data_IF_228408976339
#
_entry.id   IF_228408976339
#
_cell.length_a   1.000
_cell.length_b   1.000
_cell.length_c   1.000
_cell.angle_alpha   90.00
_cell.angle_beta   90.00
_cell.angle_gamma   90.00
#
_symmetry.space_group_name_H-M   'P 1'
#
loop_
_entity.id
_entity.type
_entity.pdbx_description
1 polymer ?
#
# COMPACT_ATOMS: atom_id res chain seq x y z
N UNK A 1 3.26 1.16 17.00
CA UNK A 1 2.20 0.56 16.50
C UNK A 1 1.04 1.54 16.31
N UNK A 2 0.65 2.72 16.82
CA UNK A 2 -0.20 3.44 16.45
C UNK A 2 -0.15 4.11 15.11
N UNK A 3 1.13 4.43 14.60
CA UNK A 3 1.51 4.95 13.63
C UNK A 3 1.40 4.25 12.42
N UNK A 4 1.80 2.69 12.89
CA UNK A 4 1.80 1.99 11.10
C UNK A 4 0.37 1.30 11.40
N UNK A 5 -0.36 0.89 12.46
CA UNK A 5 -1.50 -0.15 12.38
C UNK A 5 -2.73 0.41 12.68
N UNK A 6 -2.84 1.72 13.31
CA UNK A 6 -4.15 2.43 14.00
C UNK A 6 -4.86 3.82 13.13
N UNK A 7 -4.07 3.99 12.34
CA UNK A 7 -4.35 5.09 11.18
C UNK A 7 -5.53 3.96 9.99
N UNK A 8 -6.58 4.20 9.59
CA UNK A 8 -7.09 4.24 8.58
C UNK A 8 -6.48 4.50 7.13
N UNK A 9 -6.51 3.27 6.37
CA UNK A 9 -6.06 3.61 4.74
C UNK A 9 -6.67 4.59 3.77
N UNK A 10 -6.56 4.63 2.44
CA UNK A 10 -6.94 5.34 1.60
C UNK A 10 -7.26 6.68 1.84
N UNK A 11 -8.70 7.06 1.55
CA UNK A 11 -8.35 8.62 1.54
C UNK A 11 -9.24 9.25 2.60
N UNK A 12 -8.81 8.95 3.98
CA UNK A 12 -8.92 9.50 5.07
C UNK A 12 -8.27 10.39 5.42
N UNK A 13 -8.92 11.57 6.30
CA UNK A 13 -8.40 12.83 6.48
C UNK A 13 -7.46 12.39 7.52
N UNK A 14 -7.30 11.09 8.34
CA UNK A 14 -6.03 10.85 8.67
C UNK A 14 -4.96 10.23 7.92
N UNK A 15 -4.93 9.39 7.21
CA UNK A 15 -4.32 9.06 6.42
C UNK A 15 -3.82 10.25 5.18
N UNK A 16 -4.45 11.19 4.85
CA UNK A 16 -4.18 12.43 4.56
C UNK A 16 -2.69 12.95 5.30
N UNK A 17 -2.98 13.55 6.48
CA UNK A 17 -2.19 13.40 7.30
C UNK A 17 -0.95 13.01 7.97
N UNK A 18 -1.23 11.09 7.87
CA UNK A 18 -0.11 10.72 7.67
C UNK A 18 0.77 10.55 6.06
N UNK A 19 0.29 10.47 5.40
CA UNK A 19 0.96 10.47 4.19
C UNK A 19 2.05 11.59 4.38
N UNK A 20 1.31 12.61 4.18
CA UNK A 20 1.82 14.02 3.98
C UNK A 20 3.56 14.08 5.41
N UNK A 21 2.86 13.66 6.39
CA UNK A 21 3.91 13.94 7.25
C UNK A 21 5.35 12.32 7.06
N UNK A 22 4.69 11.25 6.67
CA UNK A 22 5.99 10.40 5.95
C UNK A 22 6.70 10.88 4.51
N UNK A 23 5.96 11.35 4.06
CA UNK A 23 6.53 11.89 2.24
C UNK A 23 7.67 13.12 3.06
N UNK A 24 7.53 14.10 4.12
CA UNK A 24 7.82 15.08 4.30
C UNK A 24 9.35 14.13 4.92
N UNK A 25 9.24 13.15 6.24
CA UNK A 25 10.17 12.83 6.52
C UNK A 25 11.19 12.18 4.71
N UNK A 26 10.54 11.19 4.43
CA UNK A 26 10.82 10.57 3.35
C UNK A 26 11.90 11.47 2.60
N UNK A 27 11.71 12.77 2.11
CA UNK A 27 12.57 13.80 1.58
C UNK A 27 13.26 14.66 2.61
N UNK A 28 13.38 14.80 3.75
CA UNK A 28 14.30 14.90 5.16
C UNK A 28 13.49 16.78 4.82
N UNK A 29 12.26 16.83 4.54
CA UNK A 29 11.79 17.78 4.91
C UNK A 29 11.43 18.36 6.52
N UNK A 30 11.12 17.16 7.19
CA UNK A 30 10.86 16.68 8.45
C UNK A 30 11.52 16.01 9.23
N UNK A 31 12.20 16.26 10.50
CA UNK A 31 12.73 15.42 11.19
C UNK A 31 11.92 14.60 11.85
N UNK A 32 12.37 12.94 12.10
CA UNK A 32 11.77 12.16 13.38
C UNK A 32 12.74 11.54 14.11
N UNK A 33 12.82 11.06 15.52
CA UNK A 33 13.45 10.48 16.04
C UNK A 33 13.59 9.26 16.22
N UNK A 34 12.36 8.75 15.88
CA UNK A 34 11.59 7.56 15.57
C UNK A 34 11.22 6.58 13.93
N UNK A 35 11.33 7.88 13.20
CA UNK A 35 11.36 7.55 11.88
C UNK A 35 11.92 7.73 11.38
N UNK A 36 12.92 7.04 10.78
CA UNK A 36 13.99 7.53 9.27
C UNK A 36 13.04 7.21 7.45
N UNK A 37 13.77 8.03 6.84
CA UNK A 37 13.50 7.99 6.02
C UNK A 37 13.32 6.53 5.31
N UNK A 38 14.20 5.66 5.00
CA UNK A 38 13.91 4.44 4.85
C UNK A 38 12.37 4.14 5.26
N UNK A 39 12.16 3.76 6.45
CA UNK A 39 11.11 3.71 7.25
C UNK A 39 9.83 4.15 6.85
N UNK A 40 9.95 5.52 6.74
CA UNK A 40 8.92 6.49 6.11
C UNK A 40 8.10 5.95 4.71
N UNK A 41 9.56 5.64 4.16
CA UNK A 41 8.57 5.05 2.30
C UNK A 41 8.50 3.59 2.70
N UNK A 42 8.83 3.02 3.59
CA UNK A 42 8.04 1.32 3.46
C UNK A 42 6.73 1.51 4.38
N UNK A 43 6.80 2.42 5.20
CA UNK A 43 5.60 2.83 5.80
C UNK A 43 4.26 3.67 4.63
N UNK A 44 4.51 4.25 3.87
CA UNK A 44 4.39 4.65 2.30
C UNK A 44 3.49 3.72 1.67
N UNK A 45 4.20 2.36 1.57
CA UNK A 45 4.16 1.55 0.83
C UNK A 45 2.94 0.49 1.77
N UNK A 46 2.68 1.01 2.88
CA UNK A 46 2.12 -0.25 3.38
C UNK A 46 0.44 0.53 3.52
N UNK A 47 0.46 1.37 2.85
CA UNK A 47 -1.37 2.25 2.91
C UNK A 47 -1.34 1.99 0.99
N UNK A 48 -2.84 1.36 1.17
CA UNK A 48 -3.02 0.51 0.05
C UNK A 48 -3.16 1.41 -1.12
N UNK A 49 -3.12 3.05 -0.96
CA UNK A 49 -3.41 3.60 -2.31
C UNK A 49 -3.97 4.90 -1.41
N UNK A 50 -3.68 6.05 -2.78
CA UNK A 50 -4.69 7.20 -2.63
C UNK A 50 -3.46 8.27 -2.38
N UNK A 51 -2.88 8.89 -0.92
CA UNK A 51 -2.69 9.81 -0.70
C UNK A 51 -0.87 9.54 -0.81
N UNK A 52 -0.48 8.19 -0.70
CA UNK A 52 1.19 7.98 -0.55
C UNK A 52 1.51 7.45 -1.85
N UNK A 53 0.68 7.27 -3.03
CA UNK A 53 1.15 7.18 -4.42
C UNK A 53 2.00 8.28 -4.74
N UNK A 54 1.55 9.59 -4.71
CA UNK A 54 2.68 10.35 -5.99
C UNK A 54 3.60 10.57 -4.97
N UNK A 55 4.07 10.43 -3.18
CA UNK A 55 5.29 10.15 -3.22
C UNK A 55 6.20 8.97 -3.15
N UNK A 56 5.50 7.78 -3.26
CA UNK A 56 6.31 6.55 -3.32
C UNK A 56 6.73 6.76 -5.09
N UNK A 57 6.17 7.31 -6.04
CA UNK A 57 6.24 7.45 -7.36
C UNK A 57 7.87 8.57 -7.49
N UNK A 58 7.60 9.39 -6.53
CA UNK A 58 8.52 10.56 -6.53
C UNK A 58 10.10 9.97 -5.98
N UNK A 59 10.12 8.83 -5.22
CA UNK A 59 10.65 8.59 -4.78
C UNK A 59 11.27 7.48 -5.48
N UNK A 60 10.79 7.34 -6.46
CA UNK A 60 11.93 6.08 -7.51
C UNK A 60 12.92 7.42 -8.13
N UNK A 61 13.26 8.59 -7.87
CA UNK A 61 14.14 9.23 -8.62
C UNK A 61 15.34 9.45 -7.08
N UNK A 62 15.34 8.86 -6.54
CA UNK A 62 16.06 9.50 -4.98
C UNK A 62 17.26 7.78 -4.97
N UNK A 63 18.43 7.57 -5.60
CA UNK A 63 19.52 6.03 -5.23
C UNK A 63 19.08 5.72 -4.45
N UNK A 64 18.58 5.95 -3.21
CA UNK A 64 18.70 5.27 -1.72
C UNK A 64 17.24 4.85 -1.56
N UNK A 65 16.54 5.45 -1.77
CA UNK A 65 14.71 5.16 -1.40
C UNK A 65 14.19 4.20 -2.68
N UNK A 66 14.72 4.47 -3.91
CA UNK A 66 13.89 3.72 -5.01
C UNK A 66 13.97 2.73 -4.87
N UNK A 67 14.55 1.82 -4.60
CA UNK A 67 14.81 -0.02 -4.29
C UNK A 67 13.19 -0.32 -3.46
N UNK A 68 13.40 0.95 -2.35
CA UNK A 68 12.10 0.61 -1.69
C UNK A 68 10.66 1.21 -2.04
N UNK A 69 10.70 1.84 -2.65
CA UNK A 69 9.74 2.75 -3.34
C UNK A 69 9.05 1.63 -4.33
N UNK A 70 10.25 0.85 -5.03
CA UNK A 70 9.90 0.09 -6.10
C UNK A 70 9.49 -0.98 -5.67
N UNK A 71 9.70 -1.48 -4.23
CA UNK A 71 9.41 -2.50 -3.65
C UNK A 71 7.62 -2.54 -3.26
N UNK A 72 7.52 -1.44 -2.72
CA UNK A 72 6.31 -0.82 -2.50
C UNK A 72 5.32 -0.76 -3.63
N UNK A 73 5.32 -0.19 -4.81
CA UNK A 73 4.94 0.01 -5.77
C UNK A 73 4.29 -1.13 -6.62
N UNK A 74 5.32 -1.84 -6.30
CA UNK A 74 4.86 -3.38 -6.51
C UNK A 74 3.90 -4.19 -6.76
N UNK A 75 3.26 -3.91 -5.38
CA UNK A 75 2.73 -4.51 -4.47
C UNK A 75 1.54 -3.98 -4.60
N UNK A 76 1.55 -2.51 -4.62
CA UNK A 76 0.41 -1.75 -4.61
C UNK A 76 -0.62 -1.99 -6.36
N UNK A 77 -1.86 -1.94 -5.59
CA UNK A 77 -3.04 -2.48 -6.95
C UNK A 77 -3.88 -1.04 -7.37
N UNK A 78 -3.82 0.15 -5.86
CA UNK A 78 -4.58 0.90 -6.09
C UNK A 78 -4.22 2.10 -6.88
N UNK A 79 -3.18 1.70 -8.06
CA UNK A 79 -2.58 2.80 -9.30
C UNK A 79 -3.48 3.40 -10.19
N UNK A 80 -4.30 3.18 -10.54
CA UNK A 80 -5.15 3.62 -11.17
C UNK A 80 -4.38 4.71 -12.79
N UNK A 81 -4.81 6.19 -12.73
CA UNK A 81 -4.11 6.80 -13.63
C UNK A 81 -2.59 6.99 -13.40
N UNK A 82 -2.28 6.46 -11.94
CA UNK A 82 -0.85 7.19 -11.59
C UNK A 82 0.08 5.82 -12.00
N UNK A 83 -0.77 4.86 -12.50
CA UNK A 83 0.45 3.84 -13.41
C UNK A 83 1.22 5.08 -14.71
N UNK A 84 0.55 5.70 -15.18
CA UNK A 84 1.16 6.31 -16.48
C UNK A 84 2.26 7.56 -16.02
N UNK A 85 2.18 7.72 -15.03
CA UNK A 85 3.42 8.44 -14.49
C UNK A 85 4.52 7.54 -14.38
N UNK A 86 4.57 6.59 -13.75
CA UNK A 86 5.23 4.77 -13.69
C UNK A 86 5.79 4.67 -14.76
N UNK A 87 5.40 4.57 -15.80
CA UNK A 87 5.24 4.16 -17.13
C UNK A 87 6.34 5.08 -17.89
N UNK A 88 5.77 6.57 -17.34
CA UNK A 88 6.80 7.37 -18.61
C UNK A 88 7.77 7.79 -17.45
N UNK A 89 8.33 7.69 -16.29
CA UNK A 89 9.71 7.12 -15.96
C UNK A 89 10.09 6.14 -16.53
N UNK A 90 9.54 5.11 -16.50
CA UNK A 90 10.55 3.29 -16.90
C UNK A 90 10.71 4.34 -18.77
N UNK A 91 10.29 4.72 -19.17
CA UNK A 91 10.57 5.09 -20.66
C UNK A 91 11.57 6.16 -20.79
N UNK A 92 11.40 6.95 -19.39
CA UNK A 92 12.92 8.29 -19.35
C UNK A 92 13.91 7.56 -19.08
N UNK A 93 13.79 6.64 -18.86
CA UNK A 93 15.57 5.50 -18.44
C UNK A 93 15.41 5.25 -16.95
N UNK A 94 14.13 5.59 -15.84
CA UNK A 94 14.19 5.02 -14.67
C UNK A 94 13.98 3.33 -14.46
N UNK A 95 15.76 3.01 -13.84
CA UNK A 95 15.67 1.48 -14.12
C UNK A 95 14.80 0.83 -12.88
N UNK A 96 14.06 1.31 -11.89
CA UNK A 96 13.53 1.08 -10.38
C UNK A 96 12.09 1.64 -11.08
N UNK A 97 11.33 2.40 -12.10
CA UNK A 97 10.20 2.35 -12.81
C UNK A 97 10.16 0.94 -13.38
N UNK A 98 11.13 0.98 -14.30
CA UNK A 98 10.99 -0.71 -15.21
C UNK A 98 10.74 -1.58 -14.29
N UNK A 99 11.54 -1.98 -13.54
CA UNK A 99 11.39 -3.07 -12.10
C UNK A 99 9.73 -2.73 -12.07
N UNK A 100 9.36 -1.73 -11.42
CA UNK A 100 7.81 -1.82 -11.51
C UNK A 100 6.99 -2.23 -11.93
N UNK A 101 7.01 -1.99 -13.35
CA UNK A 101 6.22 -2.13 -14.74
C UNK A 101 6.29 -3.74 -15.31
N UNK A 102 7.93 -4.13 -14.67
CA UNK A 102 8.16 -5.60 -14.78
C UNK A 102 7.29 -6.14 -13.71
N UNK A 103 7.33 -5.84 -12.44
CA UNK A 103 6.69 -6.72 -11.54
C UNK A 103 5.20 -6.73 -11.60
N UNK A 104 4.79 -5.51 -12.10
CA UNK A 104 3.08 -5.92 -12.28
C UNK A 104 2.77 -6.93 -13.87
N UNK A 105 4.09 -7.08 -14.50
CA UNK A 105 3.33 -7.75 -15.70
C UNK A 105 3.76 -9.22 -15.79
N UNK A 106 4.53 -9.36 -14.69
CA UNK A 106 4.31 -11.10 -13.97
C UNK A 106 3.71 -11.18 -13.39
N UNK A 107 2.88 -10.25 -12.52
CA UNK A 107 1.58 -9.93 -11.86
C UNK A 107 2.24 -10.93 -10.24
N UNK A 108 3.47 -10.46 -10.09
CA UNK A 108 3.81 -10.86 -8.87
C UNK A 108 3.19 -10.14 -7.49
N UNK A 109 2.34 -9.40 -7.34
CA UNK A 109 1.45 -8.80 -6.21
C UNK A 109 0.35 -9.85 -6.39
N UNK A 110 0.00 -11.05 -7.26
CA UNK A 110 -0.36 -12.00 -7.35
C UNK A 110 0.48 -13.17 -6.66
N UNK A 111 1.04 -13.60 -7.46
CA UNK A 111 1.79 -15.27 -7.62
C UNK A 111 2.73 -14.94 -5.83
N UNK A 112 2.99 -13.71 -5.69
CA UNK A 112 3.58 -13.95 -3.88
C UNK A 112 2.66 -14.23 -2.78
N UNK A 113 1.63 -14.40 -3.43
CA UNK A 113 0.25 -14.56 -2.54
C UNK A 113 0.13 -16.28 -1.82
N UNK A 114 0.16 -16.88 -0.96
CA UNK A 114 -0.70 -18.19 -0.79
C UNK A 114 -1.73 -18.37 -1.83
N UNK A 115 -1.61 -19.69 -2.64
CA UNK A 115 -2.13 -20.46 -2.97
C UNK A 115 -3.45 -20.64 -2.50
N UNK A 116 -4.96 -20.89 -2.64
CA UNK A 116 -5.85 -21.72 -2.12
C UNK A 116 -5.29 -23.35 -1.26
N UNK A 117 -5.51 -23.17 -0.69
CA UNK A 117 -5.11 -24.64 -0.09
C UNK A 117 -6.10 -25.96 -0.73
N UNK A 118 -5.71 -26.94 -1.42
CA UNK A 118 -6.27 -28.18 -1.78
C UNK A 118 -7.52 -28.34 -0.55
N UNK A 119 -7.22 -28.40 0.41
CA UNK A 119 -8.16 -29.04 1.59
C UNK A 119 -8.16 -27.93 2.39
N UNK A 120 -9.08 -27.16 3.24
CA UNK A 120 -9.40 -26.23 4.32
C UNK A 120 -10.28 -27.26 5.34
N UNK A 121 -9.57 -27.28 6.28
CA UNK A 121 -10.21 -27.57 7.33
C UNK A 121 -10.55 -26.80 8.47
N UNK A 122 -12.18 -26.81 9.05
CA UNK A 122 -12.90 -25.74 9.02
C UNK A 122 -13.76 -26.27 10.56
N UNK A 123 -14.13 -25.14 11.88
CA UNK A 123 -15.11 -25.93 12.46
C UNK A 123 -16.26 -25.58 12.02
N UNK A 124 -17.59 -26.53 12.29
CA UNK A 124 -19.29 -25.73 11.60
C UNK A 124 -19.43 -24.48 12.71
N UNK A 125 -19.77 -23.43 12.72
CA UNK A 125 -20.23 -22.62 13.29
C UNK A 125 -22.15 -22.47 12.99
N UNK A 126 -22.88 -23.29 13.07
CA UNK A 126 -24.21 -23.74 12.91
C UNK A 126 -25.18 -22.50 13.85
N UNK A 127 -25.72 -21.15 12.79
CA UNK A 127 -26.62 -20.62 13.47
C UNK A 127 -27.85 -21.84 12.52
N UNK A 128 -29.08 -22.32 13.56
CA UNK A 128 -29.96 -22.65 13.45
C UNK A 128 -31.33 -21.63 13.04
N UNK A 129 -32.46 -22.04 12.23
CA UNK A 129 -33.05 -21.11 11.39
C UNK A 129 -32.86 -19.93 10.76
N UNK A 130 -33.53 -19.22 10.59
CA UNK A 130 -32.99 -17.85 9.33
C UNK A 130 -32.04 -16.86 9.76
N UNK A 131 -31.45 -16.49 9.12
CA UNK A 131 -30.13 -15.46 9.80
C UNK A 131 -30.06 -14.57 9.03
N UNK A 132 -31.03 -13.41 9.26
CA UNK A 132 -30.81 -12.14 8.06
C UNK A 132 -29.76 -11.04 8.22
N UNK A 133 -29.74 -10.02 7.70
CA UNK A 133 -28.66 -9.04 8.14
C UNK A 133 -28.74 -8.51 9.63
N UNK A 134 -30.12 -8.12 10.17
CA UNK A 134 -30.49 -7.34 11.41
C UNK A 134 -29.90 -7.99 12.50
N UNK A 135 -29.62 -9.76 12.71
CA UNK A 135 -29.51 -10.62 12.94
C UNK A 135 -27.45 -10.50 13.65
N UNK A 136 -27.00 -10.02 12.36
CA UNK A 136 -25.49 -9.86 11.94
C UNK A 136 -25.12 -8.64 12.44
N UNK A 137 -26.05 -7.59 12.52
CA UNK A 137 -25.85 -6.29 12.66
C UNK A 137 -27.07 -5.45 12.84
N UNK A 138 -27.38 -5.25 13.99
CA UNK A 138 -28.20 -4.34 14.19
C UNK A 138 -27.84 -3.34 14.01
N UNK A 139 -28.81 -2.11 13.01
CA UNK A 139 -28.34 -0.93 12.27
C UNK A 139 -29.38 -0.17 13.25
N UNK A 140 -28.90 0.29 14.74
CA UNK A 140 -29.52 1.64 15.53
C UNK A 140 -29.44 3.14 14.36
N UNK A 141 -30.21 3.38 13.67
CA UNK A 141 -30.47 4.82 13.07
C UNK A 141 -30.83 5.81 14.24
#
# INVERSE_FOLDING_TARGET
DLLANRIPPGVDEAAYVKAGFLAAVARGEAHSPLVSAEYATELLGTMPGGYNIQPLIDLLDDARLAPIAAKALSQTLLMFDSFYDVADKAKAGNDFARQVIRSWAEAEWYLSRPAVADKMTVTVFKVSGETNNDDLSLIHI
#
